data_IF_057228779429
#
_entry.id   IF_057228779429
#
_cell.length_a   1.000
_cell.length_b   1.000
_cell.length_c   1.000
_cell.angle_alpha   90.00
_cell.angle_beta   90.00
_cell.angle_gamma   90.00
#
_symmetry.space_group_name_H-M   'P 1'
#
loop_
_entity.id
_entity.type
_entity.pdbx_description
1 polymer ?
#
# COMPACT_ATOMS: atom_id res chain seq x y z
N UNK A 1 19.09 9.88 18.20
CA UNK A 1 17.61 10.18 18.03
C UNK A 1 16.42 8.93 18.60
N UNK A 2 15.68 9.04 19.63
CA UNK A 2 14.58 8.17 20.04
C UNK A 2 13.10 8.43 20.30
N UNK A 3 12.62 7.60 19.47
CA UNK A 3 11.05 7.69 19.64
C UNK A 3 10.51 6.58 20.72
N UNK A 4 9.59 7.00 21.54
CA UNK A 4 9.00 6.29 22.34
C UNK A 4 8.11 4.83 21.43
N UNK A 5 8.22 3.95 22.08
CA UNK A 5 7.27 2.79 21.41
C UNK A 5 5.75 3.37 21.56
N UNK A 6 5.04 4.16 22.08
CA UNK A 6 3.79 4.48 21.97
C UNK A 6 3.58 4.92 20.59
N UNK A 7 4.22 5.92 20.60
CA UNK A 7 4.59 6.82 18.90
C UNK A 7 4.94 5.89 18.03
N UNK A 8 5.62 4.99 17.95
CA UNK A 8 6.02 4.24 16.91
C UNK A 8 4.51 3.36 16.86
N UNK A 9 4.36 2.87 17.89
CA UNK A 9 2.82 1.85 17.26
C UNK A 9 2.06 2.12 16.70
N UNK A 10 1.29 3.64 17.17
CA UNK A 10 0.71 4.16 16.67
C UNK A 10 0.96 5.07 15.20
N UNK A 11 1.90 5.53 14.90
CA UNK A 11 2.76 5.27 13.45
C UNK A 11 2.11 4.20 12.41
N UNK A 12 2.62 2.88 13.12
CA UNK A 12 2.43 1.75 12.17
C UNK A 12 0.55 1.70 12.05
N UNK A 13 -0.11 1.89 13.12
CA UNK A 13 -1.45 1.93 13.08
C UNK A 13 -1.98 2.91 11.89
N UNK A 14 -1.45 3.80 12.03
CA UNK A 14 -2.06 4.86 10.78
C UNK A 14 -1.49 4.63 9.36
N UNK A 15 -0.45 4.08 8.63
CA UNK A 15 -0.03 4.35 7.85
C UNK A 15 -1.00 2.31 7.57
N UNK A 16 -0.95 1.62 8.04
CA UNK A 16 -1.97 0.49 8.34
C UNK A 16 -3.36 0.75 7.74
N UNK A 17 -3.86 1.53 8.57
CA UNK A 17 -5.38 2.40 8.05
C UNK A 17 -5.40 2.90 6.60
N UNK A 18 -4.00 3.95 6.56
CA UNK A 18 -3.98 4.23 4.99
C UNK A 18 -3.56 3.21 3.99
N UNK A 19 -3.01 2.26 4.16
CA UNK A 19 -2.75 0.85 3.36
C UNK A 19 -4.17 0.00 3.42
N UNK A 20 -5.14 0.15 4.10
CA UNK A 20 -6.23 -0.49 4.14
C UNK A 20 -7.21 0.75 2.91
N UNK A 21 -7.13 2.11 3.18
CA UNK A 21 -7.31 2.84 2.52
C UNK A 21 -7.09 2.48 0.87
N UNK A 22 -6.10 2.57 0.50
CA UNK A 22 -5.94 2.31 -0.67
C UNK A 22 -6.20 1.08 -1.52
N UNK A 23 -6.19 -0.36 -0.47
CA UNK A 23 -6.35 -1.27 -1.17
C UNK A 23 -8.04 -1.63 -1.63
N UNK A 24 -9.06 -0.80 -0.01
CA UNK A 24 -10.05 -0.68 -0.90
C UNK A 24 -10.48 0.13 -1.94
N UNK A 25 -9.29 1.35 -2.12
CA UNK A 25 -9.56 2.13 -3.71
C UNK A 25 -9.03 1.29 -4.96
N UNK A 26 -8.03 0.74 -4.93
CA UNK A 26 -7.73 0.33 -6.08
C UNK A 26 -8.38 -1.04 -6.37
N UNK A 27 -8.76 -1.78 -5.03
CA UNK A 27 -10.65 -3.09 -5.47
C UNK A 27 -11.12 -2.60 -5.74
N UNK A 28 -12.00 -1.79 -5.43
CA UNK A 28 -12.92 -1.09 -6.10
C UNK A 28 -13.21 -0.50 -7.69
N UNK A 29 -11.99 -0.38 -8.23
CA UNK A 29 -11.37 0.60 -9.62
C UNK A 29 -11.53 -0.94 -10.55
N UNK A 30 -10.77 -1.69 -9.76
CA UNK A 30 -10.71 -3.26 -10.54
C UNK A 30 -12.26 -3.53 -11.01
N UNK A 31 -13.01 -3.98 -9.86
CA UNK A 31 -14.22 -4.49 -9.31
C UNK A 31 -15.32 -3.68 -10.69
N UNK A 32 -14.93 -2.35 -10.57
CA UNK A 32 -16.25 -1.55 -11.44
C UNK A 32 -15.56 -1.35 -12.84
N UNK A 33 -14.26 -1.64 -13.20
CA UNK A 33 -13.61 -1.43 -14.37
C UNK A 33 -13.78 -3.07 -14.94
N UNK A 34 -14.48 -4.21 -14.47
CA UNK A 34 -15.05 -5.58 -14.81
C UNK A 34 -15.72 -5.15 -16.23
N UNK A 35 -15.89 -6.04 -17.16
CA UNK A 35 -16.62 -5.59 -18.53
C UNK A 35 -18.21 -6.13 -18.16
N UNK A 36 -18.81 -6.40 -17.09
CA UNK A 36 -19.62 -6.89 -17.02
C UNK A 36 -20.83 -5.90 -15.71
N UNK A 37 -19.80 -4.62 -15.73
CA UNK A 37 -20.21 -3.94 -14.84
C UNK A 37 -20.89 -2.58 -15.42
N UNK A 38 -22.02 -1.83 -15.01
CA UNK A 38 -22.55 -0.78 -16.04
C UNK A 38 -21.88 0.22 -15.64
N UNK A 39 -20.70 0.65 -14.54
CA UNK A 39 -19.83 1.82 -14.14
C UNK A 39 -18.66 1.49 -15.55
N UNK A 40 -18.83 0.69 -16.49
CA UNK A 40 -17.03 0.34 -16.73
C UNK A 40 -17.13 1.37 -18.07
N UNK A 41 -18.02 1.75 -18.63
CA UNK A 41 -17.49 2.58 -19.60
C UNK A 41 -17.44 3.96 -19.13
N UNK A 42 -17.83 4.27 -17.99
CA UNK A 42 -17.56 5.57 -17.24
C UNK A 42 -16.34 5.25 -16.36
N UNK A 43 -15.54 4.47 -16.12
CA UNK A 43 -13.98 4.59 -15.40
C UNK A 43 -12.97 4.16 -16.48
N UNK A 44 -13.04 3.58 -17.13
CA UNK A 44 -12.07 3.44 -18.58
C UNK A 44 -12.62 4.19 -19.86
N UNK A 45 -13.77 4.41 -20.13
CA UNK A 45 -13.95 5.33 -21.32
C UNK A 45 -13.02 4.98 -22.84
N UNK A 46 -12.84 5.83 -23.08
CA UNK A 46 -11.99 5.33 -24.67
C UNK A 46 -10.40 5.27 -23.80
N UNK A 47 -10.01 4.63 -22.68
CA UNK A 47 -8.59 4.80 -22.70
C UNK A 47 -8.39 3.12 -23.58
N UNK A 48 -7.32 3.58 -24.22
CA UNK A 48 -5.93 2.88 -25.23
C UNK A 48 -5.46 1.54 -24.76
N UNK A 49 -5.60 1.52 -22.93
CA UNK A 49 -4.30 0.22 -22.85
C UNK A 49 -4.98 -0.09 -21.50
N UNK A 50 -6.51 -0.51 -21.62
CA UNK A 50 -7.21 -0.93 -20.48
C UNK A 50 -6.17 -1.97 -19.55
N UNK A 51 -6.01 -3.37 -20.41
CA UNK A 51 -5.32 -4.50 -19.65
C UNK A 51 -3.89 -4.32 -18.73
N UNK A 52 -3.02 -2.86 -19.36
CA UNK A 52 -2.13 -2.76 -18.59
C UNK A 52 -2.54 -1.74 -16.99
N UNK A 53 -3.84 -1.02 -17.19
CA UNK A 53 -4.22 -0.32 -16.48
C UNK A 53 -4.43 -1.07 -15.50
N UNK A 54 -5.86 -2.08 -15.58
CA UNK A 54 -6.16 -3.52 -14.96
C UNK A 54 -5.04 -3.95 -14.10
N UNK A 55 -3.48 -4.44 -14.03
CA UNK A 55 -2.76 -5.02 -14.27
C UNK A 55 -1.93 -4.13 -13.42
N UNK A 56 -1.92 -2.66 -13.45
CA UNK A 56 -0.97 -1.86 -12.65
C UNK A 56 -1.98 -2.03 -11.38
N UNK A 57 -3.41 -1.70 -11.35
CA UNK A 57 -4.52 -1.24 -10.33
C UNK A 57 -4.25 -2.51 -9.32
N UNK A 58 -4.33 -3.94 -10.23
CA UNK A 58 -4.09 -5.15 -9.55
C UNK A 58 -3.18 -5.44 -8.45
N UNK A 59 -1.78 -4.90 -8.94
CA UNK A 59 -0.35 -4.99 -8.09
C UNK A 59 -0.46 -4.05 -6.96
N UNK A 60 -0.87 -2.67 -6.96
CA UNK A 60 -1.17 -1.93 -6.04
C UNK A 60 -2.00 -2.15 -5.21
N UNK A 61 -3.28 -3.02 -5.78
CA UNK A 61 -3.95 -3.30 -4.54
C UNK A 61 -3.42 -4.32 -3.45
N UNK A 62 -2.57 -5.80 -4.48
CA UNK A 62 -2.47 -6.18 -3.45
C UNK A 62 -0.67 -5.71 -2.82
N UNK A 63 0.03 -4.66 -3.23
CA UNK A 63 1.38 -4.83 -2.47
C UNK A 63 0.73 -3.37 -0.82
N UNK A 64 -0.57 -2.85 -1.53
CA UNK A 64 -1.26 -2.05 -0.25
C UNK A 64 -2.01 -2.87 0.65
N UNK A 65 -2.20 -4.51 0.28
CA UNK A 65 -3.10 -5.09 1.39
C UNK A 65 -1.62 -5.78 2.03
N UNK A 66 -0.64 -5.83 1.85
CA UNK A 66 0.31 -6.75 1.84
C UNK A 66 1.03 -5.70 3.33
N UNK A 67 0.95 -4.40 2.88
CA UNK A 67 2.30 -3.20 3.87
C UNK A 67 0.54 -2.81 4.72
N UNK A 68 -0.30 -2.87 4.57
CA UNK A 68 -1.02 -2.85 5.61
C UNK A 68 -1.47 -4.31 6.62
N UNK A 69 -0.72 -5.68 6.16
CA UNK A 69 -1.05 -6.35 7.14
C UNK A 69 0.88 -6.51 7.70
N UNK A 70 1.79 -6.29 7.04
CA UNK A 70 2.87 -5.65 7.97
C UNK A 70 2.51 -4.55 9.08
N UNK A 71 2.40 -3.38 8.58
CA UNK A 71 2.12 -2.40 9.54
C UNK A 71 1.05 -2.97 11.04
N UNK A 72 0.23 -3.51 10.51
CA UNK A 72 -1.09 -4.01 11.52
C UNK A 72 0.13 -5.04 12.33
N UNK A 73 0.58 -6.20 12.20
CA UNK A 73 1.30 -7.12 13.00
C UNK A 73 2.50 -6.53 13.71
N UNK A 74 3.03 -5.13 12.79
CA UNK A 74 4.41 -4.20 13.87
C UNK A 74 3.92 -3.44 15.14
N UNK A 75 2.30 -2.87 14.64
CA UNK A 75 1.48 -2.20 15.42
C UNK A 75 1.30 -3.02 17.40
N UNK A 76 0.66 -4.20 16.46
CA UNK A 76 0.36 -5.14 17.56
C UNK A 76 1.48 -5.70 18.41
N UNK A 77 2.89 -6.47 17.61
CA UNK A 77 4.03 -6.67 18.55
C UNK A 77 4.10 -5.19 19.23
N UNK A 78 4.30 -4.25 18.69
CA UNK A 78 4.81 -2.96 19.40
C UNK A 78 4.37 -2.30 20.86
N UNK A 79 2.41 -2.84 20.49
CA UNK A 79 1.80 -2.23 21.55
C UNK A 79 1.88 -3.39 22.83
N UNK A 80 1.83 -4.08 21.97
CA UNK A 80 1.55 -5.90 23.34
C UNK A 80 2.55 -6.59 23.76
N UNK A 81 3.94 -6.58 22.62
CA UNK A 81 4.61 -6.78 23.38
C UNK A 81 6.58 -6.66 23.89
N UNK A 82 6.26 -5.70 23.01
CA UNK A 82 7.59 -4.80 23.30
C UNK A 82 7.92 -4.20 24.28
N UNK A 83 8.70 -4.37 25.19
CA UNK A 83 8.69 -4.04 27.19
C UNK A 83 9.68 -2.73 26.75
N UNK A 84 10.42 -2.83 26.14
CA UNK A 84 11.43 -1.68 26.29
C UNK A 84 11.28 -0.11 25.41
N UNK A 85 11.04 0.40 26.17
CA UNK A 85 10.22 2.17 26.32
C UNK A 85 10.93 3.22 24.71
N UNK A 86 12.61 3.13 24.37
CA UNK A 86 12.97 3.60 23.49
C UNK A 86 13.66 2.94 22.46
N UNK A 87 12.73 3.21 20.95
CA UNK A 87 13.13 2.43 19.77
C UNK A 87 13.95 3.53 18.93
N UNK A 88 15.14 3.57 18.43
CA UNK A 88 16.03 4.15 17.39
C UNK A 88 14.54 4.53 16.20
N UNK A 89 14.81 6.53 15.94
CA UNK A 89 13.84 6.92 14.99
C UNK A 89 14.17 6.29 13.93
N UNK A 90 15.43 5.81 13.17
CA UNK A 90 15.82 4.90 11.65
C UNK A 90 14.87 4.22 11.48
N UNK A 91 14.13 3.75 12.05
CA UNK A 91 13.47 2.93 11.98
C UNK A 91 12.06 3.04 10.98
N UNK A 92 11.46 3.89 11.63
CA UNK A 92 10.19 4.39 10.65
C UNK A 92 10.81 4.98 9.36
N UNK A 93 12.16 5.84 9.43
CA UNK A 93 12.25 6.04 8.09
C UNK A 93 12.72 4.84 7.24
N UNK A 94 13.31 3.74 7.67
CA UNK A 94 13.73 2.48 6.87
C UNK A 94 12.20 2.44 6.67
N UNK A 95 11.39 1.86 7.25
CA UNK A 95 10.09 1.17 7.06
C UNK A 95 9.32 2.14 5.94
N UNK A 96 9.33 3.22 5.63
CA UNK A 96 8.90 4.00 4.99
C UNK A 96 9.50 3.99 3.54
N UNK A 97 10.91 3.72 3.50
CA UNK A 97 11.98 3.62 2.10
C UNK A 97 11.46 1.87 1.63
N UNK A 98 11.48 1.36 2.40
CA UNK A 98 10.74 0.30 1.80
C UNK A 98 9.81 -0.19 1.07
N UNK A 99 8.63 0.67 1.55
CA UNK A 99 7.02 0.45 1.25
C UNK A 99 7.99 1.57 -0.11
N UNK A 100 8.72 2.43 -0.56
CA UNK A 100 8.71 3.39 -1.96
C UNK A 100 9.33 2.58 -2.46
N UNK A 101 10.33 1.66 -1.96
CA UNK A 101 10.56 0.68 -3.35
C UNK A 101 10.60 -0.22 -3.69
N UNK A 102 8.99 -1.01 -2.70
CA UNK A 102 8.11 -2.11 -3.09
C UNK A 102 7.29 -1.44 -3.95
N UNK A 103 6.59 -0.39 -3.66
CA UNK A 103 6.44 0.14 -4.79
C UNK A 103 6.95 0.49 -6.68
N UNK A 104 8.15 1.12 -6.14
CA UNK A 104 8.89 1.39 -7.77
C UNK A 104 9.32 0.01 -7.88
N UNK A 105 9.30 -1.14 -7.42
CA UNK A 105 9.55 -2.28 -8.42
C UNK A 105 8.70 -3.08 -8.80
N UNK A 106 7.30 -3.12 -8.20
CA UNK A 106 6.42 -3.10 -8.93
C UNK A 106 5.93 -2.41 -9.59
N UNK A 107 5.91 -1.25 -9.96
CA UNK A 107 5.80 -0.35 -11.50
C UNK A 107 6.00 -0.84 -12.67
N UNK A 108 4.98 -0.86 -13.44
CA UNK A 108 5.55 -1.46 -14.73
C UNK A 108 6.38 -0.65 -15.28
N UNK A 109 7.62 -0.89 -15.67
CA UNK A 109 8.60 -0.05 -16.65
C UNK A 109 7.78 0.31 -18.26
N UNK A 110 8.02 1.71 -17.93
CA UNK A 110 7.42 1.80 -19.99
C UNK A 110 8.16 0.91 -20.29
N UNK A 111 7.87 -0.21 -20.97
CA UNK A 111 8.96 -0.81 -22.15
C UNK A 111 9.31 0.96 -23.28
N UNK A 112 10.07 1.69 -23.55
CA UNK A 112 10.83 2.59 -24.38
C UNK A 112 10.78 1.73 -25.15
N UNK A 113 9.47 1.79 -26.02
CA UNK A 113 10.29 1.31 -27.74
C UNK A 113 10.67 1.67 -28.38
N UNK A 114 11.86 1.85 -28.04
CA UNK A 114 12.84 2.02 -29.41
C UNK A 114 12.47 1.64 -30.76
#
# INVERSE_FOLDING_TARGET
MFITKISLSYFFLIIGIIAIVFYVYFKFLIIKSSPNNKDNEKILGNMKDVSRWLDKNTKMSYISLFWAIVSIIAFIFLKFYYTAGLISIIFPFLYLALIVISIILFLPKNKITS
#
